data_IF_629427442238
#
_entry.id   IF_629427442238
#
_cell.length_a   1.000
_cell.length_b   1.000
_cell.length_c   1.000
_cell.angle_alpha   90.00
_cell.angle_beta   90.00
_cell.angle_gamma   90.00
#
_symmetry.space_group_name_H-M   'P 1'
#
loop_
_entity.id
_entity.type
_entity.pdbx_description
1 polymer ?
#
# COMPACT_ATOMS: atom_id res chain seq x y z
N UNK A 1 -0.10 -10.07 -2.40
CA UNK A 1 0.94 -11.03 -1.68
C UNK A 1 1.04 -11.96 -1.23
N UNK A 2 1.90 -13.38 -0.79
CA UNK A 2 1.48 -14.92 -0.50
C UNK A 2 2.16 -14.20 1.15
N UNK A 3 2.88 -13.39 0.82
CA UNK A 3 4.13 -13.47 2.12
C UNK A 3 4.50 -12.13 2.73
N UNK A 4 2.88 -11.52 2.88
CA UNK A 4 2.29 -10.17 3.86
C UNK A 4 1.81 -10.80 4.87
N UNK A 5 2.16 -10.34 6.11
CA UNK A 5 1.17 -11.02 7.22
C UNK A 5 0.19 -10.00 7.50
N UNK A 6 -0.62 -10.14 8.66
CA UNK A 6 -1.80 -9.33 9.08
C UNK A 6 -2.83 -9.32 9.10
N UNK A 7 -3.75 -8.04 9.63
CA UNK A 7 -5.17 -8.05 9.11
C UNK A 7 -5.91 -8.53 8.24
N UNK A 8 -6.79 -9.62 7.98
CA UNK A 8 -7.29 -9.89 7.14
C UNK A 8 -8.94 -9.82 7.63
N UNK A 9 -9.91 -9.28 6.91
CA UNK A 9 -11.09 -8.59 6.67
C UNK A 9 -12.04 -9.40 6.15
N UNK A 10 -13.25 -10.76 6.18
CA UNK A 10 -13.98 -11.46 5.30
C UNK A 10 -14.98 -11.28 5.76
N UNK A 11 -16.34 -11.21 5.06
CA UNK A 11 -17.63 -10.94 5.02
C UNK A 11 -18.20 -12.35 5.40
N UNK A 12 -19.00 -12.30 5.90
CA UNK A 12 -19.69 -13.83 6.19
C UNK A 12 -20.90 -13.70 5.38
N UNK A 13 -21.66 -12.76 5.38
CA UNK A 13 -22.89 -12.89 4.72
C UNK A 13 -22.75 -11.77 3.57
N UNK A 14 -23.71 -11.66 2.27
CA UNK A 14 -23.42 -11.24 1.17
C UNK A 14 -23.98 -9.99 1.32
N UNK A 15 -24.60 -8.76 2.10
CA UNK A 15 -24.91 -7.84 3.00
C UNK A 15 -23.45 -7.05 3.22
N UNK A 16 -23.33 -7.75 4.41
CA UNK A 16 -21.51 -7.23 4.73
C UNK A 16 -20.61 -6.70 3.48
N UNK A 17 -20.45 -8.06 2.16
CA UNK A 17 -19.51 -8.11 1.37
C UNK A 17 -19.64 -6.77 0.39
N UNK A 18 -21.12 -6.42 0.18
CA UNK A 18 -21.73 -4.98 -0.58
C UNK A 18 -20.97 -4.19 0.05
N UNK A 19 -21.30 -3.72 1.63
CA UNK A 19 -21.23 -2.83 2.09
C UNK A 19 -19.30 -2.69 2.42
N UNK A 20 -18.67 -3.57 2.67
CA UNK A 20 -17.12 -3.67 2.99
C UNK A 20 -16.72 -3.19 1.32
N UNK A 21 -17.18 -3.62 0.06
CA UNK A 21 -16.74 -3.91 -1.23
C UNK A 21 -16.99 -1.80 -0.95
N UNK A 22 -18.07 -1.39 -1.03
CA UNK A 22 -18.41 -0.23 -0.93
C UNK A 22 -17.56 0.95 -0.21
N UNK A 23 -17.10 0.09 1.21
CA UNK A 23 -16.24 1.30 1.93
C UNK A 23 -14.74 1.26 1.06
N UNK A 24 -14.39 -0.16 0.83
CA UNK A 24 -13.06 0.13 -0.21
C UNK A 24 -13.19 0.79 -1.58
N UNK A 25 -14.30 0.78 -2.56
CA UNK A 25 -14.46 1.86 -2.98
C UNK A 25 -14.70 3.16 -3.28
N UNK A 26 -14.88 3.56 -2.22
CA UNK A 26 -14.96 5.20 -1.28
C UNK A 26 -13.68 5.11 -1.01
N UNK A 27 -12.68 4.44 -0.98
CA UNK A 27 -11.53 4.88 0.44
C UNK A 27 -11.65 5.52 1.11
N UNK A 28 -12.44 4.85 2.43
CA UNK A 28 -12.91 4.92 3.38
C UNK A 28 -12.41 4.10 4.60
N UNK A 29 -11.49 3.03 3.81
CA UNK A 29 -10.51 2.13 4.47
C UNK A 29 -9.29 2.47 4.83
N UNK A 30 -8.99 2.88 5.73
CA UNK A 30 -7.57 2.92 6.13
C UNK A 30 -6.38 1.66 6.36
N UNK A 31 -5.54 1.47 5.84
CA UNK A 31 -4.74 0.54 6.05
C UNK A 31 -3.12 1.02 6.81
N UNK A 32 -2.77 0.20 7.88
CA UNK A 32 -1.38 0.61 8.20
C UNK A 32 -0.74 -0.73 7.98
N UNK A 33 0.35 -0.80 7.88
CA UNK A 33 1.52 -1.72 7.36
C UNK A 33 2.54 -1.46 8.47
N UNK A 34 3.62 -1.96 9.32
CA UNK A 34 4.81 -2.09 9.36
C UNK A 34 5.35 -2.96 8.27
N UNK A 35 6.83 -2.25 8.10
CA UNK A 35 7.75 -2.98 7.37
C UNK A 35 9.47 -2.36 7.53
N UNK A 36 10.02 -3.32 7.39
CA UNK A 36 11.65 -3.42 7.28
C UNK A 36 11.87 -2.52 5.90
N UNK A 37 12.82 -1.63 5.67
CA UNK A 37 13.42 -1.54 4.35
C UNK A 37 14.89 -1.29 4.72
N UNK A 38 15.75 -2.05 3.46
CA UNK A 38 16.54 -1.60 3.37
C UNK A 38 17.21 -0.50 3.39
N UNK A 39 18.14 0.39 3.56
CA UNK A 39 18.60 1.61 4.07
C UNK A 39 16.97 2.53 4.34
N UNK A 40 17.50 3.52 4.81
CA UNK A 40 17.09 4.58 5.48
C UNK A 40 15.89 5.72 4.32
N UNK A 41 14.71 5.72 4.51
CA UNK A 41 14.12 7.18 4.02
C UNK A 41 14.69 8.55 4.20
N UNK A 42 14.62 9.30 3.57
CA UNK A 42 15.44 10.61 3.75
C UNK A 42 15.01 11.91 4.47
N UNK A 43 13.86 11.26 5.06
CA UNK A 43 13.13 11.71 6.40
C UNK A 43 12.22 11.10 7.03
N UNK A 44 11.79 11.53 8.39
CA UNK A 44 11.04 10.90 9.40
C UNK A 44 9.79 10.29 8.80
N UNK A 45 9.43 11.13 8.08
CA UNK A 45 7.79 10.74 7.03
C UNK A 45 7.93 11.58 5.75
N UNK A 46 7.18 10.82 5.28
CA UNK A 46 6.90 11.36 3.54
C UNK A 46 5.89 10.56 2.48
N UNK A 47 6.02 10.80 1.62
CA UNK A 47 4.81 10.25 0.48
C UNK A 47 5.38 10.24 -0.67
N UNK A 48 5.19 9.00 -0.98
CA UNK A 48 5.98 8.12 -2.13
C UNK A 48 4.76 8.46 -3.34
N UNK A 49 4.27 8.88 -4.25
CA UNK A 49 3.54 8.57 -5.29
C UNK A 49 4.25 8.08 -6.21
N UNK A 50 3.54 7.70 -7.34
CA UNK A 50 4.02 6.42 -8.06
C UNK A 50 2.49 5.91 -8.86
N UNK A 51 3.35 5.76 -10.09
CA UNK A 51 2.05 5.71 -10.99
C UNK A 51 1.92 4.20 -11.59
N UNK A 52 1.30 3.02 -10.90
CA UNK A 52 1.52 1.66 -11.47
C UNK A 52 0.63 0.80 -12.69
N UNK A 53 1.49 0.02 -13.35
CA UNK A 53 0.64 -0.80 -14.09
C UNK A 53 0.30 -2.49 -13.53
N UNK A 54 -0.33 -3.22 -13.41
CA UNK A 54 -0.63 -5.05 -12.84
C UNK A 54 -0.54 -5.23 -14.49
N UNK A 55 0.11 -6.24 -14.96
CA UNK A 55 -0.19 -7.29 -16.23
C UNK A 55 -1.41 -7.96 -15.71
N UNK A 56 -1.54 -9.29 -17.31
CA UNK A 56 -2.32 -10.35 -16.87
C UNK A 56 -1.58 -11.31 -15.86
N UNK A 57 -0.64 -11.04 -15.74
CA UNK A 57 0.38 -12.27 -14.42
C UNK A 57 0.31 -11.77 -13.02
N UNK A 58 -0.37 -10.42 -13.03
CA UNK A 58 -0.37 -9.43 -11.67
C UNK A 58 1.20 -9.33 -11.35
N UNK A 59 1.58 -9.04 -12.28
CA UNK A 59 3.16 -8.23 -12.19
C UNK A 59 2.94 -6.85 -12.07
N UNK A 60 2.96 -6.31 -10.53
CA UNK A 60 3.00 -4.80 -11.12
C UNK A 60 4.14 -3.99 -11.18
N UNK A 61 4.05 -2.89 -11.84
CA UNK A 61 5.82 -1.85 -12.43
C UNK A 61 5.41 -0.63 -12.19
N UNK A 62 6.45 -0.15 -11.60
CA UNK A 62 5.76 1.49 -11.79
C UNK A 62 6.14 2.08 -13.45
N UNK A 63 5.75 3.13 -14.03
CA UNK A 63 5.19 3.56 -15.56
C UNK A 63 5.04 5.58 -15.39
N UNK A 64 5.46 5.62 -16.13
CA UNK A 64 5.05 7.00 -16.25
C UNK A 64 3.81 7.81 -16.24
N UNK A 65 2.96 8.63 -15.83
CA UNK A 65 1.73 9.10 -15.72
C UNK A 65 0.50 8.49 -16.80
N UNK A 66 1.24 9.31 -18.07
CA UNK A 66 0.80 9.00 -19.11
C UNK A 66 0.24 7.28 -19.93
N UNK A 67 0.68 6.58 -19.22
CA UNK A 67 0.63 5.31 -19.79
C UNK A 67 -0.36 4.87 -19.89
N UNK A 68 -0.61 4.08 -20.56
CA UNK A 68 -2.37 3.49 -20.89
C UNK A 68 -2.38 2.37 -19.85
N UNK A 69 -3.33 2.40 -18.66
CA UNK A 69 -4.03 1.78 -18.14
C UNK A 69 -3.02 2.06 -16.75
N UNK A 70 -2.58 2.83 -16.69
CA UNK A 70 -1.71 3.20 -15.14
C UNK A 70 -2.45 4.03 -14.20
N UNK A 71 -2.23 3.54 -12.70
CA UNK A 71 -3.03 3.90 -11.63
C UNK A 71 -2.87 4.60 -11.09
N UNK A 72 -2.68 6.02 -10.47
CA UNK A 72 -1.87 6.83 -9.54
C UNK A 72 -2.12 5.86 -7.98
N UNK A 73 -0.71 5.73 -7.14
CA UNK A 73 -0.71 5.12 -6.19
C UNK A 73 0.35 5.75 -5.29
N UNK A 74 -0.38 6.45 -4.05
CA UNK A 74 -0.41 7.04 -2.96
C UNK A 74 0.25 6.64 -1.83
N UNK A 75 1.36 6.58 -1.00
CA UNK A 75 1.62 5.69 -0.04
C UNK A 75 2.32 6.86 0.73
N UNK A 76 1.72 6.71 2.15
CA UNK A 76 2.34 7.83 3.22
C UNK A 76 3.80 6.89 4.04
N UNK A 77 4.40 7.38 4.60
CA UNK A 77 5.27 6.42 5.43
C UNK A 77 5.19 7.12 6.75
N UNK A 78 5.50 6.63 7.96
CA UNK A 78 6.72 7.30 9.10
C UNK A 78 7.62 5.71 9.17
N UNK A 79 9.15 6.84 9.69
CA UNK A 79 10.05 6.03 10.56
C UNK A 79 9.86 5.96 11.75
N UNK A 80 9.96 4.86 12.60
CA UNK A 80 9.69 4.30 13.60
C UNK A 80 11.04 4.37 14.72
N UNK A 81 11.92 3.51 13.61
CA UNK A 81 13.08 3.47 14.20
C UNK A 81 13.57 2.95 13.07
N UNK A 82 15.46 3.45 13.24
CA UNK A 82 16.99 3.29 12.23
C UNK A 82 18.15 3.11 12.74
N UNK A 83 18.79 2.51 11.80
CA UNK A 83 20.50 2.35 12.25
C UNK A 83 21.10 2.88 11.32
N UNK A 84 20.88 3.92 9.69
CA UNK A 84 21.28 4.32 8.68
C UNK A 84 21.72 2.72 7.65
N UNK A 85 21.47 1.72 7.75
CA UNK A 85 21.31 0.59 7.23
C UNK A 85 19.70 0.03 6.74
N UNK A 86 18.89 -0.01 7.86
CA UNK A 86 17.69 -0.31 8.03
C UNK A 86 16.63 0.09 8.69
N UNK A 87 15.39 0.81 8.17
CA UNK A 87 14.93 1.41 8.62
C UNK A 87 13.11 0.84 9.22
N UNK A 88 12.68 0.44 10.11
CA UNK A 88 11.40 0.24 10.51
C UNK A 88 10.00 1.03 10.41
N UNK A 89 9.34 1.43 9.44
CA UNK A 89 8.30 2.02 9.01
C UNK A 89 7.03 1.92 9.49
N UNK A 90 6.12 2.92 9.58
CA UNK A 90 5.03 2.83 9.25
C UNK A 90 4.42 3.11 8.12
N UNK A 91 3.89 2.05 7.43
CA UNK A 91 2.81 2.72 6.50
C UNK A 91 1.63 2.84 5.84
N UNK A 92 1.18 3.52 5.17
CA UNK A 92 -0.32 3.97 5.31
C UNK A 92 -0.78 4.09 3.58
N UNK A 93 -2.01 3.20 3.21
CA UNK A 93 -2.39 3.20 2.66
C UNK A 93 -3.94 3.10 2.59
#
# INVERSE_FOLDING_TARGET
DRETSGVMVFARHARHKEELQRQFAERNVHRIYRALTEGCPEGPHGTVVAHLVEDAHLNVREVKSGFRGAKEAITHYRVLDEDGLVADVEVLI
#
